data_IF_017260616149
#
_entry.id   IF_017260616149
#
_cell.length_a   1.000
_cell.length_b   1.000
_cell.length_c   1.000
_cell.angle_alpha   90.00
_cell.angle_beta   90.00
_cell.angle_gamma   90.00
#
_symmetry.space_group_name_H-M   'P 1'
#
loop_
_entity.id
_entity.type
_entity.pdbx_description
1 polymer ?
#
# COMPACT_ATOMS: atom_id res chain seq x y z
N UNK A 1 -49.04 -31.01 15.72
CA UNK A 1 -48.09 -30.86 14.79
C UNK A 1 -47.95 -30.38 13.85
N UNK A 2 -47.95 -29.10 13.66
CA UNK A 2 -47.76 -28.60 12.34
C UNK A 2 -46.77 -28.29 11.68
N UNK A 3 -45.86 -28.96 11.08
CA UNK A 3 -44.61 -28.89 10.88
C UNK A 3 -44.18 -27.45 9.90
N UNK A 4 -43.57 -26.30 10.97
CA UNK A 4 -42.94 -25.27 10.13
C UNK A 4 -42.83 -25.89 9.03
N UNK A 5 -43.36 -25.54 7.52
CA UNK A 5 -42.20 -24.90 6.47
C UNK A 5 -42.56 -23.36 5.77
N UNK A 6 -41.61 -23.11 4.89
CA UNK A 6 -40.99 -21.76 4.93
C UNK A 6 -40.85 -21.08 5.68
N UNK A 7 -39.42 -20.85 5.60
CA UNK A 7 -38.88 -19.26 5.59
C UNK A 7 -37.12 -19.63 5.68
N UNK A 8 -36.35 -20.09 5.02
CA UNK A 8 -34.68 -20.23 5.09
C UNK A 8 -34.04 -19.71 3.59
N UNK A 9 -35.15 -19.25 2.78
CA UNK A 9 -34.47 -18.79 1.25
C UNK A 9 -34.81 -17.30 1.20
N UNK A 10 -33.64 -17.04 1.94
CA UNK A 10 -33.61 -15.13 2.26
C UNK A 10 -31.97 -14.84 2.91
N UNK A 11 -31.35 -14.74 1.36
CA UNK A 11 -30.36 -13.58 1.66
C UNK A 11 -29.16 -13.73 2.27
N UNK A 12 -28.15 -14.46 1.91
CA UNK A 12 -26.77 -14.11 1.84
C UNK A 12 -25.62 -14.50 0.59
N UNK A 13 -25.86 -13.34 0.13
CA UNK A 13 -25.10 -13.47 -1.38
C UNK A 13 -25.21 -12.05 -1.49
N UNK A 14 -24.57 -10.90 -1.02
CA UNK A 14 -23.99 -9.72 -1.30
C UNK A 14 -23.08 -9.48 -1.45
N UNK A 15 -21.92 -10.22 -1.83
CA UNK A 15 -20.38 -9.96 -1.92
C UNK A 15 -19.99 -10.27 -3.37
N UNK A 16 -19.96 -9.79 -4.51
CA UNK A 16 -19.32 -10.04 -5.53
C UNK A 16 -19.77 -8.94 -6.52
N UNK A 17 -20.33 -7.71 -6.04
CA UNK A 17 -20.26 -6.50 -7.35
C UNK A 17 -19.32 -5.39 -6.73
N UNK A 18 -18.22 -5.44 -6.68
CA UNK A 18 -17.28 -4.61 -6.77
C UNK A 18 -16.12 -5.28 -7.90
N UNK A 19 -16.30 -4.48 -9.05
CA UNK A 19 -15.36 -5.14 -10.53
C UNK A 19 -14.27 -5.45 -10.72
N UNK A 20 -13.24 -6.60 -11.04
CA UNK A 20 -12.30 -6.65 -11.31
C UNK A 20 -11.37 -5.46 -12.25
N UNK A 21 -10.87 -4.47 -11.74
CA UNK A 21 -10.07 -3.76 -12.54
C UNK A 21 -9.30 -2.42 -11.89
N UNK A 22 -9.96 -1.85 -10.35
CA UNK A 22 -9.46 -0.57 -10.10
C UNK A 22 -8.60 -1.24 -8.56
N UNK A 23 -7.09 -1.62 -9.14
CA UNK A 23 -6.05 -1.76 -7.83
C UNK A 23 -6.57 -0.26 -6.67
N UNK A 24 -6.86 -1.00 -5.62
CA UNK A 24 -6.58 -0.13 -4.49
C UNK A 24 -5.57 1.06 -4.02
N UNK A 25 -5.75 2.52 -4.22
CA UNK A 25 -4.31 2.88 -3.63
C UNK A 25 -3.56 2.67 -2.86
N UNK A 26 -3.78 2.02 -2.00
CA UNK A 26 -2.04 0.83 -1.47
C UNK A 26 -1.58 0.12 -1.70
N UNK A 27 -2.94 -0.51 -2.79
CA UNK A 27 -1.45 -1.46 -3.77
C UNK A 27 -1.04 -0.84 -4.84
N UNK A 28 -1.61 0.06 -4.89
CA UNK A 28 -0.34 0.80 -6.54
C UNK A 28 0.80 1.52 -5.38
N UNK A 29 0.11 2.41 -4.35
CA UNK A 29 1.51 2.59 -3.78
C UNK A 29 2.57 1.54 -3.23
N UNK A 30 2.40 0.23 -3.43
CA UNK A 30 3.01 -1.14 -3.01
C UNK A 30 3.64 -1.15 -4.61
N UNK A 31 2.87 -1.19 -5.26
CA UNK A 31 3.90 -1.30 -6.53
C UNK A 31 4.76 -0.62 -6.79
N UNK A 32 5.18 1.22 -6.65
CA UNK A 32 5.14 1.60 -6.91
C UNK A 32 6.81 1.80 -6.09
N UNK A 33 6.21 1.21 -4.67
CA UNK A 33 7.62 1.20 -3.77
C UNK A 33 8.13 -0.37 -4.07
N UNK A 34 7.72 -1.35 -4.71
CA UNK A 34 8.39 -2.06 -5.00
C UNK A 34 9.33 -2.09 -6.90
N UNK A 35 9.01 -1.27 -7.55
CA UNK A 35 9.24 -0.58 -8.79
C UNK A 35 10.69 -0.19 -8.56
N UNK A 36 10.13 1.26 -7.05
CA UNK A 36 11.74 2.05 -6.98
C UNK A 36 12.38 1.00 -6.05
N UNK A 37 12.08 0.06 -5.59
CA UNK A 37 13.41 -0.95 -4.91
C UNK A 37 14.22 -1.51 -6.00
N UNK A 38 13.15 -1.96 -7.07
CA UNK A 38 14.51 -2.79 -7.98
C UNK A 38 14.90 -2.15 -8.88
N UNK A 39 14.69 -0.79 -9.06
CA UNK A 39 15.63 0.15 -10.23
C UNK A 39 16.18 0.54 -9.17
N UNK A 40 16.55 0.93 -8.05
CA UNK A 40 17.93 1.96 -7.15
C UNK A 40 18.23 0.59 -7.26
N UNK A 41 18.07 -1.01 -6.69
CA UNK A 41 18.69 -2.72 -6.49
C UNK A 41 19.99 -2.69 -8.72
N UNK A 42 18.68 -2.00 -9.53
CA UNK A 42 19.68 -2.11 -11.01
C UNK A 42 20.82 -1.14 -11.34
N UNK A 43 20.50 0.04 -10.71
CA UNK A 43 21.43 1.18 -10.48
C UNK A 43 22.64 1.33 -9.67
N UNK A 44 22.67 0.82 -8.54
CA UNK A 44 23.61 0.32 -7.50
C UNK A 44 24.52 -0.68 -8.22
N UNK A 45 23.83 -1.72 -8.92
CA UNK A 45 24.33 -2.60 -9.90
C UNK A 45 25.39 -2.27 -10.42
N UNK A 46 24.90 -1.49 -11.34
CA UNK A 46 25.30 -0.52 -12.68
C UNK A 46 26.71 0.47 -12.41
N UNK A 47 26.35 0.92 -10.64
CA UNK A 47 27.53 1.91 -9.88
C UNK A 47 28.41 0.97 -9.71
N UNK A 48 28.06 -0.09 -9.21
CA UNK A 48 29.34 -1.25 -8.46
C UNK A 48 30.13 -2.09 -9.84
N UNK A 49 29.54 -1.98 -10.88
CA UNK A 49 29.91 -2.43 -12.07
C UNK A 49 31.11 -1.24 -12.42
N UNK A 50 31.06 -0.01 -12.84
CA UNK A 50 31.29 1.08 -13.53
C UNK A 50 32.44 1.31 -12.13
N UNK A 51 32.24 1.22 -10.70
CA UNK A 51 33.60 1.49 -10.08
C UNK A 51 34.46 0.17 -9.92
N UNK A 52 34.02 -1.02 -10.39
CA UNK A 52 34.49 -2.49 -10.70
C UNK A 52 35.77 -2.35 -11.96
N UNK A 53 35.34 -1.53 -13.04
CA UNK A 53 36.16 -1.19 -14.49
C UNK A 53 36.93 0.03 -14.29
N UNK A 54 36.60 1.07 -13.13
CA UNK A 54 37.74 2.20 -12.78
C UNK A 54 38.63 1.38 -12.17
N UNK A 55 38.05 0.95 -10.91
CA UNK A 55 39.45 -0.09 -10.24
C UNK A 55 40.20 -1.00 -11.23
N UNK A 56 39.82 -1.64 -12.42
CA UNK A 56 40.36 -2.64 -12.83
C UNK A 56 41.40 -1.93 -14.54
N UNK A 57 40.85 -0.58 -14.66
CA UNK A 57 42.12 0.13 -15.32
C UNK A 57 42.55 0.44 -14.66
N UNK A 58 42.80 1.12 -13.33
CA UNK A 58 43.48 2.15 -12.70
C UNK A 58 45.11 0.53 -11.92
N UNK A 59 44.63 -1.05 -12.55
CA UNK A 59 45.46 -2.06 -12.28
C UNK A 59 46.37 -2.34 -13.27
N UNK A 60 46.74 -1.26 -14.21
CA UNK A 60 47.67 -2.26 -15.71
C UNK A 60 48.77 -1.21 -15.93
N UNK A 61 49.33 -0.06 -15.32
CA UNK A 61 50.66 0.09 -14.72
C UNK A 61 50.67 1.43 -13.85
N UNK A 62 50.34 1.16 -12.65
CA UNK A 62 49.98 2.58 -11.88
C UNK A 62 50.76 2.76 -10.44
N UNK A 63 50.97 4.22 -9.88
CA UNK A 63 51.53 4.31 -8.75
C UNK A 63 50.90 4.02 -8.21
N UNK A 64 50.73 3.50 -6.59
CA UNK A 64 50.09 3.33 -5.32
C UNK A 64 49.37 4.83 -5.08
N UNK A 65 49.71 5.79 -5.70
CA UNK A 65 48.77 7.30 -5.17
C UNK A 65 47.26 6.96 -6.53
N UNK A 66 47.58 6.80 -7.71
CA UNK A 66 46.26 6.60 -8.69
C UNK A 66 45.85 5.12 -8.11
N UNK A 67 46.08 4.33 -7.74
CA UNK A 67 45.36 3.42 -7.32
C UNK A 67 44.65 3.69 -6.18
N UNK A 68 44.80 4.78 -5.28
CA UNK A 68 43.63 5.03 -4.40
C UNK A 68 42.76 6.37 -5.18
N UNK A 69 43.25 6.90 -5.19
CA UNK A 69 42.25 7.79 -6.33
C UNK A 69 41.40 6.84 -6.91
N UNK A 70 41.38 5.86 -7.51
CA UNK A 70 40.74 5.21 -8.26
C UNK A 70 39.75 4.36 -7.24
N UNK A 71 40.33 3.99 -6.08
CA UNK A 71 39.32 3.33 -5.18
C UNK A 71 38.65 4.54 -4.12
N UNK A 72 38.94 5.59 -4.70
CA UNK A 72 37.67 6.38 -3.74
C UNK A 72 36.69 7.13 -5.08
N UNK A 73 37.08 7.52 -6.29
CA UNK A 73 36.09 7.72 -7.19
C UNK A 73 35.55 6.76 -7.25
N UNK A 74 35.56 5.11 -7.73
CA UNK A 74 35.11 3.99 -7.62
C UNK A 74 33.92 3.78 -5.70
N UNK A 75 34.61 4.08 -4.55
CA UNK A 75 33.65 4.57 -3.50
C UNK A 75 32.51 5.60 -3.91
N UNK A 76 32.79 6.59 -4.21
CA UNK A 76 32.15 8.22 -4.53
C UNK A 76 30.94 7.40 -5.75
N UNK A 77 31.49 6.82 -6.94
CA UNK A 77 30.21 6.25 -7.06
C UNK A 77 28.75 5.43 -7.19
N UNK A 78 29.65 4.62 -6.31
CA UNK A 78 28.23 3.35 -5.26
C UNK A 78 28.00 4.22 -4.51
N UNK A 79 28.71 5.04 -3.64
CA UNK A 79 27.82 6.21 -2.75
C UNK A 79 26.66 6.98 -2.91
N UNK A 80 27.37 7.46 -4.54
CA UNK A 80 25.92 8.23 -4.94
C UNK A 80 25.10 7.58 -5.84
N UNK A 81 25.13 6.84 -5.70
CA UNK A 81 23.73 5.78 -6.40
C UNK A 81 22.90 5.25 -5.05
N UNK A 82 23.59 5.07 -3.88
CA UNK A 82 23.12 4.57 -2.74
C UNK A 82 22.03 5.51 -2.21
N UNK A 83 22.71 6.80 -1.99
CA UNK A 83 22.48 7.70 -1.46
C UNK A 83 20.88 8.59 -2.11
N UNK A 84 21.34 8.52 -3.68
CA UNK A 84 20.05 8.94 -4.69
C UNK A 84 18.55 8.05 -4.42
N UNK A 85 18.98 6.91 -4.66
CA UNK A 85 18.50 5.81 -4.19
C UNK A 85 17.11 5.16 -3.10
N UNK A 86 17.97 6.07 -1.99
CA UNK A 86 18.31 5.92 -0.90
C UNK A 86 16.34 6.94 -0.53
N UNK A 87 16.80 8.22 -1.46
CA UNK A 87 15.97 9.31 -1.12
C UNK A 87 14.23 8.82 -2.05
N UNK A 88 14.80 8.52 -3.47
CA UNK A 88 13.55 7.43 -4.09
C UNK A 88 12.83 6.57 -2.99
N UNK A 89 13.48 5.32 -2.50
CA UNK A 89 12.70 4.73 -1.42
C UNK A 89 11.97 5.11 -0.54
N UNK A 90 12.62 6.08 0.26
CA UNK A 90 11.60 7.00 0.96
C UNK A 90 10.49 7.69 0.41
N UNK A 91 10.43 8.55 -0.68
CA UNK A 91 9.32 8.98 -1.17
C UNK A 91 8.15 7.88 -1.10
N UNK A 92 8.50 6.88 -2.11
CA UNK A 92 8.04 5.62 -2.05
C UNK A 92 6.96 5.33 -0.81
N UNK A 93 8.27 4.85 0.23
CA UNK A 93 7.14 5.01 1.25
C UNK A 93 6.78 5.99 2.11
N UNK A 94 6.50 7.43 2.01
CA UNK A 94 6.11 8.23 2.61
C UNK A 94 4.47 7.89 1.97
N UNK A 95 4.46 7.73 0.47
CA UNK A 95 3.38 7.64 -0.42
C UNK A 95 2.54 6.28 -0.04
N UNK A 96 3.14 5.34 0.38
CA UNK A 96 2.74 4.23 0.88
C UNK A 96 1.93 4.58 2.05
N UNK A 97 2.56 5.37 2.97
CA UNK A 97 1.89 5.38 4.20
C UNK A 97 0.93 6.00 4.45
N UNK A 98 1.13 7.76 3.28
CA UNK A 98 -0.32 8.10 3.26
C UNK A 98 -1.30 7.60 2.34
N UNK A 99 -1.09 6.89 1.37
CA UNK A 99 -2.09 5.88 0.63
C UNK A 99 -3.21 5.19 2.04
N UNK A 100 -2.25 4.66 2.70
CA UNK A 100 -2.96 3.37 3.76
C UNK A 100 -3.35 4.45 4.89
N UNK A 101 -2.94 5.80 4.98
CA UNK A 101 -3.64 6.51 5.93
C UNK A 101 -5.36 6.97 5.80
N UNK A 102 -4.88 7.24 4.13
CA UNK A 102 -6.15 7.60 3.49
C UNK A 102 -7.36 6.84 3.62
N UNK A 103 -6.74 5.65 3.54
CA UNK A 103 -7.51 3.97 3.14
C UNK A 103 -8.85 3.58 4.35
N UNK A 104 -7.04 4.26 5.82
CA UNK A 104 -8.19 4.06 7.00
C UNK A 104 -9.27 5.13 7.27
N UNK A 105 -9.05 6.22 7.14
CA UNK A 105 -9.81 7.17 7.32
C UNK A 105 -11.27 7.18 6.48
N UNK A 106 -10.96 6.90 5.19
CA UNK A 106 -12.11 6.71 4.55
C UNK A 106 -13.11 5.12 5.22
N UNK A 107 -12.34 4.31 5.51
CA UNK A 107 -13.24 2.94 6.02
C UNK A 107 -13.91 3.60 7.96
N UNK A 108 -13.56 4.37 8.37
CA UNK A 108 -14.06 4.78 9.80
C UNK A 108 -14.89 5.68 9.11
N UNK A 109 -15.33 6.79 8.32
CA UNK A 109 -15.87 7.75 7.82
C UNK A 109 -17.17 6.94 6.97
N UNK A 110 -16.96 5.64 6.58
CA UNK A 110 -17.88 4.46 6.36
C UNK A 110 -18.41 4.06 7.31
N UNK A 111 -17.96 3.71 8.24
CA UNK A 111 -18.23 2.85 9.87
C UNK A 111 -19.41 4.01 10.31
N UNK A 112 -18.70 4.50 10.78
CA UNK A 112 -19.29 5.95 11.28
C UNK A 112 -21.10 6.18 10.49
N UNK A 113 -21.07 6.63 9.31
CA UNK A 113 -22.08 6.95 8.59
C UNK A 113 -23.42 5.71 8.50
N UNK A 114 -22.38 4.31 8.55
CA UNK A 114 -23.26 2.99 8.60
C UNK A 114 -23.98 3.03 10.53
N UNK A 115 -22.97 3.45 10.89
CA UNK A 115 -23.75 3.47 12.51
C UNK A 115 -25.21 4.48 12.69
N UNK A 116 -24.92 5.65 12.30
CA UNK A 116 -25.78 6.78 12.18
C UNK A 116 -27.05 6.24 11.82
N UNK A 117 -27.27 5.43 10.48
CA UNK A 117 -28.06 4.88 9.67
C UNK A 117 -28.47 3.49 10.80
N UNK A 118 -28.07 2.64 11.09
CA UNK A 118 -28.27 1.71 12.06
C UNK A 118 -29.30 2.68 13.23
N UNK A 119 -28.63 3.11 13.81
CA UNK A 119 -29.42 3.79 14.97
C UNK A 119 -30.42 4.44 14.62
N UNK A 120 -30.87 5.07 13.46
CA UNK A 120 -31.61 5.88 13.22
C UNK A 120 -33.07 4.48 12.65
N UNK A 121 -32.62 3.58 12.16
CA UNK A 121 -33.55 2.53 11.48
C UNK A 121 -34.39 1.42 12.87
N UNK A 122 -32.97 1.03 13.41
CA UNK A 122 -33.59 1.06 15.37
C UNK A 122 -34.48 2.27 16.04
N UNK A 123 -34.54 3.37 15.61
CA UNK A 123 -35.20 4.39 16.62
C UNK A 123 -36.74 3.92 15.84
N UNK A 124 -37.26 3.74 14.05
CA UNK A 124 -37.67 3.81 13.48
C UNK A 124 -38.76 2.94 13.70
N UNK A 125 -37.99 1.60 14.20
CA UNK A 125 -38.58 -0.01 14.39
C UNK A 125 -39.01 0.10 15.65
N UNK A 126 -38.38 0.70 16.81
CA UNK A 126 -38.81 1.15 18.26
C UNK A 126 -40.39 1.72 18.09
N UNK A 127 -40.30 2.80 17.41
CA UNK A 127 -41.81 4.11 17.40
C UNK A 127 -42.97 2.69 16.52
N UNK A 128 -42.38 2.11 15.53
CA UNK A 128 -43.32 1.19 14.79
C UNK A 128 -43.92 -0.04 15.81
N UNK A 129 -43.27 -0.67 16.68
CA UNK A 129 -43.43 -1.45 17.33
C UNK A 129 -44.24 -1.02 18.30
N UNK A 130 -44.14 0.46 19.04
CA UNK A 130 -45.17 1.19 20.03
C UNK A 130 -46.52 1.43 19.32
N UNK A 131 -46.53 1.81 18.11
CA UNK A 131 -47.45 1.81 16.88
C UNK A 131 -48.42 0.66 16.90
N UNK A 132 -48.08 -0.46 16.96
CA UNK A 132 -48.60 -2.23 16.40
C UNK A 132 -49.16 -2.57 17.84
N UNK A 133 -48.21 -2.00 19.23
CA UNK A 133 -48.97 -2.60 20.62
C UNK A 133 -50.33 -1.97 21.13
N UNK A 134 -50.09 -0.39 20.75
CA UNK A 134 -51.26 0.72 21.00
C UNK A 134 -52.11 0.25 20.09
N UNK A 135 -52.10 -0.45 18.89
CA UNK A 135 -53.28 -0.57 18.32
C UNK A 135 -53.91 -1.85 18.58
N UNK A 136 -53.03 -2.88 19.38
CA UNK A 136 -53.63 -4.12 19.80
C UNK A 136 -54.06 -3.90 21.25
N UNK A 137 -53.93 -3.06 21.81
CA UNK A 137 -54.54 -2.66 23.01
C UNK A 137 -56.02 -2.06 23.18
#
# INVERSE_FOLDING_TARGET
MITSWKNWAGLLAVAALVGCSNTTPVEEARQDLREAQSEVHQEIAAAEQEAAEIRHEARRPVSGEEMREADQEAAETVQEAREEGQEEISEARQELTEAQQEQRDDAQDEIESAQESVTTEEQDLQQAQQTLQDAEA
#
